data_IF_397170285342
#
_entry.id   IF_397170285342
#
_cell.length_a   1.000
_cell.length_b   1.000
_cell.length_c   1.000
_cell.angle_alpha   90.00
_cell.angle_beta   90.00
_cell.angle_gamma   90.00
#
_symmetry.space_group_name_H-M   'P 1'
#
loop_
_entity.id
_entity.type
_entity.pdbx_description
1 polymer ?
#
# COMPACT_ATOMS: atom_id res chain seq x y z
N UNK A 1 7.31 18.29 15.38
CA UNK A 1 7.82 16.46 14.20
C UNK A 1 7.89 16.91 12.97
N UNK A 2 8.52 16.27 12.33
CA UNK A 2 8.40 16.13 10.38
C UNK A 2 7.23 15.78 10.28
N UNK A 3 6.26 16.46 9.09
CA UNK A 3 5.12 15.43 8.77
C UNK A 3 5.56 15.81 7.13
N UNK A 4 4.11 15.05 6.58
CA UNK A 4 3.99 14.68 5.48
C UNK A 4 2.44 14.81 5.15
N UNK A 5 2.46 14.23 3.99
CA UNK A 5 0.93 14.28 3.78
C UNK A 5 0.11 13.63 4.05
N UNK A 6 0.54 11.99 4.41
CA UNK A 6 0.13 10.56 4.79
C UNK A 6 0.79 10.84 6.21
N UNK A 7 0.84 11.65 7.04
CA UNK A 7 1.12 11.86 8.59
C UNK A 7 2.73 12.30 8.31
N UNK A 8 3.43 11.21 9.53
CA UNK A 8 4.46 11.50 10.02
C UNK A 8 6.25 11.29 8.84
N UNK A 9 7.43 11.81 8.44
CA UNK A 9 8.04 11.40 7.70
C UNK A 9 8.45 9.91 8.38
N UNK A 10 8.95 8.59 7.46
CA UNK A 10 9.32 7.83 7.93
C UNK A 10 10.63 7.15 8.78
N UNK A 11 10.47 6.30 9.60
CA UNK A 11 10.92 6.15 11.09
C UNK A 11 12.62 5.62 9.76
N UNK A 12 12.53 5.20 8.74
CA UNK A 12 13.85 5.02 8.20
C UNK A 12 14.44 6.04 6.88
N UNK A 13 14.04 7.06 7.22
CA UNK A 13 14.47 8.74 6.97
C UNK A 13 14.82 9.30 7.82
N UNK A 14 14.54 8.76 9.37
CA UNK A 14 15.32 9.97 10.54
C UNK A 14 16.57 9.04 10.66
N UNK A 15 17.48 10.31 10.78
CA UNK A 15 19.36 9.34 10.69
C UNK A 15 19.47 9.41 11.60
N UNK A 16 18.76 9.75 13.25
CA UNK A 16 19.26 9.75 14.58
C UNK A 16 17.80 9.84 15.02
N UNK A 17 16.90 8.23 15.00
CA UNK A 17 15.80 7.80 15.30
C UNK A 17 15.61 8.10 16.35
N UNK A 18 16.46 7.08 17.12
CA UNK A 18 16.51 6.41 18.43
C UNK A 18 16.56 7.66 19.38
N UNK A 19 17.68 8.66 19.16
CA UNK A 19 18.15 10.05 20.00
C UNK A 19 16.73 10.93 19.76
N UNK A 20 16.04 11.05 18.76
CA UNK A 20 14.73 11.94 18.28
C UNK A 20 13.60 11.59 18.98
N UNK A 21 13.51 9.90 19.50
CA UNK A 21 12.56 9.33 20.08
C UNK A 21 12.63 9.97 21.52
N UNK A 22 13.89 9.92 22.38
CA UNK A 22 14.16 10.24 23.82
C UNK A 22 14.00 11.38 24.01
N UNK A 23 14.03 12.10 22.96
CA UNK A 23 13.89 13.86 23.15
C UNK A 23 12.28 14.01 23.30
N UNK A 24 11.73 13.58 22.44
CA UNK A 24 9.89 13.32 22.02
C UNK A 24 9.54 12.97 23.63
N UNK A 25 10.01 11.88 23.93
CA UNK A 25 9.58 11.04 25.08
C UNK A 25 9.55 12.37 26.48
N UNK A 26 11.37 12.89 26.31
CA UNK A 26 11.85 13.44 27.36
C UNK A 26 10.77 14.91 27.63
N UNK A 27 10.23 15.43 26.52
CA UNK A 27 9.48 16.28 26.26
C UNK A 27 8.21 16.28 26.66
N UNK A 28 7.44 15.10 26.30
CA UNK A 28 5.76 14.63 26.81
C UNK A 28 5.88 14.49 28.08
N UNK A 29 7.12 13.71 28.79
CA UNK A 29 6.65 12.97 29.98
C UNK A 29 5.82 13.69 31.10
N UNK A 30 6.14 15.15 31.06
CA UNK A 30 5.74 15.87 32.24
C UNK A 30 4.62 16.59 31.79
N UNK A 31 3.61 16.42 30.87
CA UNK A 31 2.49 16.16 30.33
C UNK A 31 1.42 15.14 30.61
N UNK A 32 2.11 13.63 30.92
CA UNK A 32 1.60 12.62 31.02
C UNK A 32 1.46 12.00 32.26
N UNK A 33 0.29 12.32 32.61
CA UNK A 33 -0.65 10.97 34.20
C UNK A 33 -0.43 9.98 33.77
N UNK A 34 0.49 8.95 33.78
CA UNK A 34 0.69 7.88 33.83
C UNK A 34 -0.37 7.17 34.95
N UNK A 35 -0.07 7.45 36.03
CA UNK A 35 -1.16 7.10 37.10
C UNK A 35 -2.76 6.67 35.99
N UNK A 36 -2.81 8.21 36.23
CA UNK A 36 -4.45 8.56 35.63
C UNK A 36 -4.53 7.42 34.30
N UNK A 37 -3.40 7.39 33.56
CA UNK A 37 -3.48 6.35 32.15
C UNK A 37 -3.71 4.78 32.64
N UNK A 38 -2.78 4.50 33.73
CA UNK A 38 -3.03 2.95 34.22
C UNK A 38 -4.29 2.88 35.04
N UNK A 39 -5.09 3.85 35.49
CA UNK A 39 -6.37 3.80 35.74
C UNK A 39 -7.36 3.84 34.94
N UNK A 40 -7.27 4.11 33.82
CA UNK A 40 -8.30 4.25 32.35
C UNK A 40 -7.60 2.82 31.75
N UNK A 41 -6.90 1.91 32.19
CA UNK A 41 -6.55 0.85 31.28
C UNK A 41 -7.55 -0.36 31.48
N UNK A 42 -8.07 -0.95 31.36
CA UNK A 42 -9.08 -2.29 31.27
C UNK A 42 -8.91 -3.60 30.56
N UNK A 43 -9.08 -4.25 31.09
CA UNK A 43 -8.82 -5.93 29.82
C UNK A 43 -9.28 -5.74 29.13
N UNK A 44 -7.79 -6.27 28.23
CA UNK A 44 -7.77 -6.39 26.75
C UNK A 44 -8.55 -8.05 26.62
N UNK A 45 -10.16 -7.36 26.00
CA UNK A 45 -11.02 -8.38 25.16
C UNK A 45 -9.56 -8.98 24.28
N UNK A 46 -9.43 -10.19 23.88
CA UNK A 46 -8.71 -11.26 23.29
C UNK A 46 -9.77 -11.31 22.10
N UNK A 47 -9.85 -10.52 21.23
CA UNK A 47 -10.71 -11.15 20.27
C UNK A 47 -9.29 -11.74 19.11
N UNK A 48 -10.23 -13.49 18.76
CA UNK A 48 -9.45 -13.90 17.92
C UNK A 48 -9.80 -13.82 16.32
N UNK A 49 -9.14 -12.70 16.20
CA UNK A 49 -8.71 -12.55 14.93
C UNK A 49 -7.82 -13.28 13.61
N UNK A 50 -8.78 -14.09 12.92
CA UNK A 50 -8.00 -14.99 12.29
C UNK A 50 -7.59 -13.96 11.14
N UNK A 51 -6.52 -14.01 10.21
CA UNK A 51 -5.98 -13.46 9.33
C UNK A 51 -5.89 -14.25 8.19
N UNK A 52 -6.71 -13.74 7.12
CA UNK A 52 -6.27 -14.55 5.89
C UNK A 52 -4.82 -15.32 5.43
N UNK A 53 -5.05 -16.50 5.29
CA UNK A 53 -4.33 -17.17 4.68
C UNK A 53 -3.37 -16.24 3.97
N UNK A 54 -1.73 -17.21 3.61
CA UNK A 54 -1.12 -16.32 2.40
C UNK A 54 -1.68 -16.90 1.33
N UNK A 55 -1.69 -15.73 0.08
CA UNK A 55 -2.21 -16.12 -1.15
C UNK A 55 -1.55 -17.04 -2.29
N UNK A 56 0.30 -17.13 -2.10
CA UNK A 56 0.37 -18.34 -2.31
C UNK A 56 1.61 -18.64 -1.51
N UNK A 57 2.23 -19.97 -1.90
CA UNK A 57 3.53 -19.89 -1.62
C UNK A 57 4.99 -19.29 -1.49
N UNK A 58 5.15 -18.70 -2.48
CA UNK A 58 6.03 -17.63 -2.28
C UNK A 58 5.31 -16.47 -2.63
N UNK A 59 5.31 -15.39 -2.11
CA UNK A 59 5.34 -13.99 -2.11
C UNK A 59 6.50 -12.87 -2.37
N UNK A 60 6.83 -11.91 -3.34
CA UNK A 60 7.60 -11.25 -3.70
C UNK A 60 6.60 -9.98 -2.95
N UNK A 61 7.63 -9.13 -2.45
CA UNK A 61 7.16 -8.03 -2.06
C UNK A 61 8.06 -6.61 -2.25
N UNK A 62 7.29 -5.37 -2.85
CA UNK A 62 7.84 -4.30 -3.12
C UNK A 62 8.33 -3.77 -1.63
N UNK A 63 9.69 -3.70 -1.34
CA UNK A 63 10.41 -3.07 -0.18
C UNK A 63 11.53 -1.89 -0.01
N UNK A 64 10.92 -0.85 -0.46
CA UNK A 64 11.55 0.25 0.02
C UNK A 64 10.97 1.73 0.40
N UNK A 65 11.69 3.22 0.37
CA UNK A 65 11.00 4.23 0.85
C UNK A 65 9.93 4.48 -0.27
N UNK A 66 9.47 4.12 -1.07
CA UNK A 66 8.19 3.98 -1.71
C UNK A 66 7.29 3.02 -1.85
N UNK A 67 7.76 1.99 -1.46
CA UNK A 67 6.94 0.84 -0.71
C UNK A 67 6.93 0.79 0.46
N UNK A 68 6.80 1.25 1.29
CA UNK A 68 6.91 1.63 3.30
C UNK A 68 5.60 0.98 3.88
N UNK A 69 4.23 1.13 3.00
CA UNK A 69 3.33 0.87 4.42
C UNK A 69 2.93 -0.77 4.38
N UNK A 70 3.65 -1.12 4.38
CA UNK A 70 3.69 -2.92 5.38
C UNK A 70 3.11 -3.32 6.09
N UNK A 71 2.20 -4.27 6.40
CA UNK A 71 1.33 -4.54 7.50
C UNK A 71 2.28 -6.03 8.28
N UNK A 72 3.31 -5.57 9.42
CA UNK A 72 4.11 -6.40 10.14
C UNK A 72 3.21 -7.87 10.46
N UNK A 73 2.25 -7.82 10.79
CA UNK A 73 0.93 -8.73 11.32
C UNK A 73 0.55 -9.44 10.01
N UNK A 74 0.14 -9.24 9.13
CA UNK A 74 -0.15 -9.81 7.85
C UNK A 74 1.23 -10.79 7.26
N UNK A 75 2.19 -10.30 7.35
CA UNK A 75 3.37 -10.74 6.84
C UNK A 75 3.90 -11.94 7.88
N UNK A 76 3.54 -11.71 9.08
CA UNK A 76 4.11 -12.78 10.64
C UNK A 76 2.98 -13.74 10.35
N UNK A 77 1.37 -13.42 10.18
CA UNK A 77 0.87 -14.27 9.60
C UNK A 77 1.05 -15.71 8.62
N UNK A 78 1.55 -14.96 7.16
CA UNK A 78 1.65 -15.52 6.20
C UNK A 78 2.78 -16.27 6.05
N UNK A 79 3.88 -15.68 6.94
CA UNK A 79 5.14 -16.76 7.51
C UNK A 79 4.45 -17.51 8.15
N UNK A 80 4.03 -17.64 9.10
CA UNK A 80 3.26 -18.55 10.35
C UNK A 80 2.81 -19.55 9.64
N UNK A 81 1.61 -19.33 8.86
CA UNK A 81 1.09 -20.16 7.84
C UNK A 81 1.75 -21.11 6.67
N UNK A 82 3.54 -20.62 6.75
CA UNK A 82 5.06 -21.19 6.00
C UNK A 82 4.61 -20.88 4.84
N UNK A 83 4.29 -19.51 4.54
CA UNK A 83 4.31 -18.94 2.94
C UNK A 83 5.78 -18.17 3.06
N UNK A 84 6.53 -18.59 2.08
CA UNK A 84 8.36 -17.97 1.80
C UNK A 84 8.13 -16.77 1.60
N UNK A 85 8.43 -15.25 2.07
CA UNK A 85 8.46 -14.10 1.81
C UNK A 85 9.88 -13.75 1.16
N UNK A 86 9.40 -13.10 0.18
CA UNK A 86 11.15 -12.13 -0.54
C UNK A 86 10.84 -11.06 -0.83
N UNK A 87 11.69 -9.89 -0.42
CA UNK A 87 11.50 -8.84 -0.98
C UNK A 87 12.62 -8.66 -1.73
N UNK A 88 12.26 -6.89 -2.70
CA UNK A 88 12.42 -6.70 -3.70
C UNK A 88 12.58 -4.92 -3.72
N UNK A 89 13.67 -4.37 -3.99
CA UNK A 89 13.57 -2.74 -4.18
C UNK A 89 13.31 -2.19 -5.35
N UNK A 90 12.28 -1.89 -5.74
CA UNK A 90 11.88 -1.19 -7.45
C UNK A 90 12.57 0.31 -7.26
N UNK A 91 12.93 1.04 -6.39
CA UNK A 91 14.30 2.34 -6.10
C UNK A 91 15.68 1.41 -6.87
N UNK A 92 15.85 0.50 -6.09
CA UNK A 92 16.88 -0.11 -6.89
C UNK A 92 16.98 -0.66 -7.97
N UNK A 93 16.13 -0.70 -8.67
CA UNK A 93 15.77 -0.94 -10.11
C UNK A 93 15.79 -2.63 -10.32
N UNK A 94 15.26 -3.81 -8.75
CA UNK A 94 15.99 -5.00 -8.83
C UNK A 94 14.53 -5.30 -9.06
N UNK A 95 14.46 -6.55 -10.00
CA UNK A 95 13.65 -7.50 -10.42
C UNK A 95 12.89 -7.98 -9.72
N UNK A 96 12.00 -8.45 -9.70
CA UNK A 96 10.47 -9.25 -8.97
C UNK A 96 11.38 -10.89 -9.65
N UNK A 97 11.70 -11.53 -7.67
CA UNK A 97 11.92 -12.95 -8.03
C UNK A 97 11.57 -14.05 -8.66
N UNK A 98 11.78 -14.42 -9.89
CA UNK A 98 11.42 -15.12 -10.97
C UNK A 98 11.04 -16.50 -10.15
N UNK A 99 11.33 -17.08 -9.41
CA UNK A 99 10.14 -17.74 -8.68
C UNK A 99 8.99 -17.24 -7.66
N UNK A 100 8.24 -16.05 -8.17
CA UNK A 100 7.42 -15.45 -7.45
C UNK A 100 6.36 -16.15 -8.08
N UNK A 101 5.46 -16.40 -6.92
CA UNK A 101 3.97 -17.15 -7.11
C UNK A 101 2.44 -16.22 -7.09
N UNK A 102 3.45 -14.88 -6.54
CA UNK A 102 2.25 -13.95 -6.04
C UNK A 102 3.44 -13.03 -5.76
N UNK A 103 2.98 -11.34 -6.47
CA UNK A 103 3.56 -10.60 -6.26
C UNK A 103 2.62 -8.87 -5.60
N UNK A 104 3.05 -8.56 -4.63
CA UNK A 104 2.51 -7.74 -3.86
C UNK A 104 3.52 -5.96 -3.74
N UNK A 105 2.64 -5.24 -4.22
CA UNK A 105 3.29 -3.90 -4.14
C UNK A 105 2.36 -2.91 -3.21
N UNK A 106 2.97 -2.92 -1.78
CA UNK A 106 2.24 -2.22 -0.75
C UNK A 106 1.94 -0.43 -1.31
N UNK A 107 1.23 0.44 -0.29
CA UNK A 107 1.44 1.56 0.00
C UNK A 107 3.09 2.12 0.22
N UNK A 108 2.69 3.99 0.31
CA UNK A 108 3.85 4.24 -0.02
C UNK A 108 3.73 5.60 -0.41
N UNK A 109 4.50 6.26 -0.61
CA UNK A 109 5.09 7.54 -1.54
C UNK A 109 5.36 7.56 -3.37
N UNK A 110 5.04 6.66 -3.28
CA UNK A 110 5.59 6.78 -5.09
C UNK A 110 5.71 8.07 -6.29
N UNK A 111 5.34 9.28 -5.53
CA UNK A 111 5.25 10.21 -6.46
C UNK A 111 6.49 11.16 -5.86
N UNK A 112 7.04 10.77 -4.80
CA UNK A 112 8.00 11.45 -4.12
C UNK A 112 9.35 10.79 -5.24
N UNK A 113 9.40 9.55 -5.49
CA UNK A 113 9.97 8.52 -5.79
C UNK A 113 9.79 8.08 -7.78
N UNK A 114 8.61 9.00 -8.18
CA UNK A 114 7.79 8.75 -9.63
C UNK A 114 9.25 8.77 -10.79
N UNK A 115 10.26 9.42 -10.83
CA UNK A 115 11.49 9.78 -12.06
C UNK A 115 12.15 8.32 -11.55
N UNK A 116 12.47 8.14 -10.24
CA UNK A 116 13.26 6.65 -10.57
C UNK A 116 12.51 5.35 -10.70
N UNK A 117 11.32 5.74 -10.54
CA UNK A 117 10.19 4.19 -10.87
C UNK A 117 9.69 4.33 -12.13
N UNK A 118 9.97 5.45 -13.06
CA UNK A 118 9.99 5.57 -14.52
C UNK A 118 11.07 5.27 -14.95
N UNK A 119 12.02 5.09 -14.41
CA UNK A 119 13.74 4.80 -15.14
C UNK A 119 14.04 3.70 -14.67
N UNK A 120 13.44 2.84 -13.55
CA UNK A 120 13.14 1.36 -13.30
C UNK A 120 13.39 0.26 -14.09
N UNK A 121 14.38 0.05 -15.45
CA UNK A 121 13.80 -1.07 -16.15
C UNK A 121 13.99 -2.58 -15.87
N UNK A 122 14.49 -2.84 -15.02
CA UNK A 122 15.40 -4.60 -14.54
C UNK A 122 13.34 -4.86 -13.78
N UNK A 123 13.07 -3.94 -12.52
CA UNK A 123 11.65 -3.75 -12.16
C UNK A 123 10.54 -4.05 -13.06
N UNK A 124 10.36 -2.97 -14.21
CA UNK A 124 9.39 -2.98 -15.42
C UNK A 124 9.22 -3.65 -15.89
N UNK A 125 10.07 -4.55 -17.27
CA UNK A 125 10.30 -5.76 -17.59
C UNK A 125 10.04 -6.95 -16.27
N UNK A 126 10.56 -7.14 -15.12
CA UNK A 126 10.28 -8.26 -14.60
C UNK A 126 8.32 -8.18 -14.74
N UNK A 127 7.90 -7.35 -13.91
CA UNK A 127 6.85 -7.12 -14.24
C UNK A 127 5.77 -7.72 -14.80
N UNK A 128 6.39 -6.80 -15.88
CA UNK A 128 5.41 -7.15 -17.38
C UNK A 128 5.52 -8.74 -17.14
N UNK A 129 7.05 -9.42 -17.07
CA UNK A 129 6.94 -10.89 -17.13
C UNK A 129 6.19 -11.85 -16.88
N UNK A 130 5.98 -11.16 -15.37
CA UNK A 130 5.05 -11.79 -14.94
C UNK A 130 3.52 -11.83 -14.72
N UNK A 131 3.75 -10.74 -15.39
CA UNK A 131 1.81 -10.29 -15.93
C UNK A 131 1.74 -11.12 -17.08
N UNK A 132 2.73 -11.37 -18.17
CA UNK A 132 2.40 -12.27 -19.22
C UNK A 132 2.37 -13.85 -19.26
N UNK A 133 3.10 -14.32 -17.51
CA UNK A 133 2.75 -15.40 -17.30
C UNK A 133 1.85 -15.97 -16.38
N UNK A 134 0.87 -15.10 -16.26
CA UNK A 134 -0.55 -14.80 -15.45
C UNK A 134 -0.03 -15.06 -14.07
N UNK A 135 0.91 -14.57 -13.36
CA UNK A 135 1.56 -14.43 -12.22
C UNK A 135 0.50 -13.82 -11.14
N UNK A 136 -0.31 -13.89 -10.57
CA UNK A 136 -0.97 -12.51 -9.34
C UNK A 136 -0.20 -10.98 -9.19
N UNK A 137 -0.70 -10.33 -9.36
CA UNK A 137 -0.31 -9.27 -8.73
C UNK A 137 -1.31 -8.23 -8.02
N UNK A 138 -0.81 -7.36 -6.87
CA UNK A 138 -1.81 -6.76 -6.43
C UNK A 138 -0.80 -5.57 -5.75
N UNK A 139 -1.37 -4.62 -5.95
CA UNK A 139 -1.25 -3.32 -5.81
C UNK A 139 -2.06 -2.70 -4.80
N UNK A 140 -1.44 -1.86 -3.36
CA UNK A 140 -2.60 -1.45 -2.59
C UNK A 140 -2.18 0.40 -2.43
N UNK A 141 -2.81 1.60 -2.45
CA UNK A 141 -2.44 2.60 -2.52
C UNK A 141 -1.69 3.34 -3.81
N UNK A 142 -0.43 3.01 -3.07
CA UNK A 142 0.93 3.92 -3.68
C UNK A 142 1.47 2.68 -4.65
N UNK A 143 1.05 1.14 -4.45
CA UNK A 143 1.41 -0.16 -5.27
C UNK A 143 0.60 0.17 -6.74
N UNK A 144 -0.89 0.59 -6.25
CA UNK A 144 -1.85 0.72 -7.26
C UNK A 144 -1.59 1.49 -8.35
N UNK A 145 -1.02 2.72 -8.13
CA UNK A 145 -0.90 3.99 -8.92
C UNK A 145 0.42 3.53 -9.74
N UNK A 146 1.18 2.91 -9.14
CA UNK A 146 2.42 2.52 -9.81
C UNK A 146 2.05 1.43 -11.03
N UNK A 147 1.30 0.22 -10.61
CA UNK A 147 0.64 -0.56 -11.38
C UNK A 147 -0.20 0.34 -12.90
N UNK A 148 -0.61 1.58 -12.31
CA UNK A 148 -0.90 2.17 -13.76
C UNK A 148 -0.13 2.60 -14.66
N UNK A 149 -0.90 3.29 -15.75
CA UNK A 149 -0.05 4.03 -17.27
C UNK A 149 0.95 5.25 -16.80
N UNK A 150 0.36 5.61 -15.82
CA UNK A 150 1.11 7.09 -15.54
C UNK A 150 0.72 7.37 -14.41
N UNK A 151 1.32 8.49 -13.55
CA UNK A 151 1.95 9.14 -12.24
C UNK A 151 1.99 10.39 -12.60
N UNK A 152 1.20 11.74 -12.22
CA UNK A 152 1.75 13.22 -12.18
C UNK A 152 2.01 13.44 -11.03
N UNK A 153 3.31 14.01 -10.58
CA UNK A 153 3.94 14.39 -9.76
C UNK A 153 3.03 15.97 -9.24
N UNK A 154 3.25 16.49 -8.22
CA UNK A 154 2.96 17.70 -7.86
C UNK A 154 3.59 18.74 -8.67
N UNK A 155 4.82 18.20 -9.33
CA UNK A 155 4.87 19.74 -10.41
C UNK A 155 4.23 19.55 -11.68
N UNK A 156 3.25 18.94 -11.64
CA UNK A 156 2.69 18.43 -12.81
C UNK A 156 3.16 17.86 -14.41
N UNK A 157 4.64 16.83 -13.89
CA UNK A 157 5.73 15.69 -14.49
C UNK A 157 4.43 14.91 -14.23
N UNK A 158 4.28 14.35 -15.47
CA UNK A 158 3.82 12.87 -16.16
C UNK A 158 5.15 11.85 -15.98
N UNK A 159 5.02 10.71 -14.90
CA UNK A 159 6.21 9.58 -15.38
C UNK A 159 5.49 8.79 -15.75
N UNK A 160 5.71 7.45 -16.69
CA UNK A 160 5.62 6.35 -17.10
C UNK A 160 5.67 5.58 -15.89
N UNK A 161 4.57 4.60 -15.90
CA UNK A 161 4.69 3.69 -14.67
C UNK A 161 4.58 2.00 -15.58
N UNK A 162 3.98 0.98 -14.55
CA UNK A 162 4.17 -0.08 -15.37
C UNK A 162 3.46 -0.69 -16.39
N UNK A 163 2.44 0.42 -16.45
CA UNK A 163 1.08 0.23 -17.84
C UNK A 163 0.60 -0.92 -17.96
N UNK A 164 0.35 -1.60 -16.59
CA UNK A 164 -0.37 -2.87 -16.22
C UNK A 164 -1.89 -2.87 -15.76
N UNK A 165 -2.34 -1.82 -15.75
CA UNK A 165 -3.61 -1.67 -15.58
C UNK A 165 -3.77 0.06 -16.23
N UNK A 166 -4.97 0.08 -16.78
CA UNK A 166 -5.14 1.97 -17.40
C UNK A 166 -5.71 2.59 -16.35
N UNK A 167 -4.67 2.98 -16.06
CA UNK A 167 -5.07 3.94 -14.62
C UNK A 167 -3.97 5.01 -14.77
N UNK A 168 -4.64 6.27 -14.53
CA UNK A 168 -3.49 7.59 -14.24
C UNK A 168 -3.97 8.54 -13.06
N UNK A 169 -2.84 8.58 -12.43
CA UNK A 169 -3.17 9.30 -11.12
C UNK A 169 -2.28 10.54 -10.87
N UNK A 170 -2.98 11.84 -9.94
CA UNK A 170 -2.33 12.86 -10.46
C UNK A 170 -2.23 13.09 -8.55
N UNK A 171 -1.15 13.95 -8.21
CA UNK A 171 -0.72 14.94 -7.22
C UNK A 171 -0.94 16.50 -7.82
N UNK A 172 -1.33 17.02 -8.31
CA UNK A 172 -0.99 17.61 -8.64
C UNK A 172 -2.49 18.59 -8.34
N UNK A 173 -2.87 18.47 -7.97
CA UNK A 173 -4.73 18.97 -7.38
C UNK A 173 -4.75 18.06 -6.04
N UNK A 174 -4.43 18.16 -5.11
CA UNK A 174 -4.56 17.09 -3.56
C UNK A 174 -5.70 17.69 -3.55
N UNK A 175 -6.07 16.70 -2.80
CA UNK A 175 -7.23 16.25 -2.40
C UNK A 175 -7.36 15.36 -1.44
N UNK A 176 -7.74 15.46 0.29
CA UNK A 176 -8.03 14.18 0.92
C UNK A 176 -9.30 13.44 0.86
N UNK A 177 -9.10 12.02 0.53
CA UNK A 177 -9.72 10.94 0.50
C UNK A 177 -9.64 10.20 1.89
N UNK A 178 -10.47 10.03 2.45
CA UNK A 178 -9.87 9.56 4.47
C UNK A 178 -11.53 8.82 4.46
N UNK A 179 -11.41 7.33 5.30
CA UNK A 179 -12.61 7.03 5.48
C UNK A 179 -12.24 5.52 5.48
N UNK A 180 -13.60 4.45 6.42
CA UNK A 180 -13.87 3.20 6.10
C UNK A 180 -14.37 3.37 5.23
N UNK A 181 -14.54 2.17 4.39
CA UNK A 181 -14.95 1.02 3.19
C UNK A 181 -15.15 -0.55 2.81
N UNK A 182 -16.95 -1.10 3.53
CA UNK A 182 -17.07 -1.31 3.37
C UNK A 182 -17.02 -1.64 1.45
N UNK A 183 -16.29 -3.45 1.15
CA UNK A 183 -16.11 -3.73 -0.20
C UNK A 183 -17.06 -4.91 -0.41
N UNK A 184 -17.74 -4.98 -1.42
CA UNK A 184 -17.81 -6.02 -2.09
C UNK A 184 -17.42 -6.48 -3.84
N UNK A 185 -16.82 -7.53 -3.66
CA UNK A 185 -15.86 -8.24 -4.31
C UNK A 185 -16.77 -8.19 -6.04
N UNK A 186 -16.61 -7.48 -7.10
CA UNK A 186 -16.86 -7.49 -8.08
C UNK A 186 -16.13 -8.24 -9.25
N UNK A 187 -15.17 -9.21 -8.81
CA UNK A 187 -14.02 -9.88 -9.76
C UNK A 187 -13.71 -10.92 -8.75
N UNK A 188 -13.22 -12.36 -9.28
CA UNK A 188 -12.67 -13.68 -9.19
C UNK A 188 -11.30 -13.51 -8.17
N UNK A 189 -11.17 -12.52 -8.23
CA UNK A 189 -9.57 -12.00 -7.20
C UNK A 189 -9.98 -11.77 -5.22
N UNK A 190 -11.23 -11.67 -5.09
CA UNK A 190 -11.82 -11.49 -3.70
C UNK A 190 -13.33 -12.72 -3.62
N UNK A 191 -13.06 -13.47 -2.59
CA UNK A 191 -14.30 -14.46 -2.48
C UNK A 191 -15.12 -13.78 -1.37
N UNK A 192 -14.94 -12.76 -0.83
CA UNK A 192 -16.02 -12.14 0.19
C UNK A 192 -15.95 -10.67 0.67
N UNK A 193 -16.47 -10.42 0.95
CA UNK A 193 -16.64 -8.73 1.18
C UNK A 193 -15.67 -8.41 2.73
N UNK A 194 -15.31 -7.02 2.01
CA UNK A 194 -13.70 -6.66 2.77
C UNK A 194 -14.06 -5.44 3.54
N UNK A 195 -13.67 -5.19 4.59
CA UNK A 195 -13.12 -3.54 5.28
C UNK A 195 -12.06 -3.29 5.18
N UNK A 196 -12.10 -2.05 4.76
CA UNK A 196 -11.36 -1.44 4.04
C UNK A 196 -10.94 -0.25 4.51
N UNK A 197 -9.71 0.82 4.82
CA UNK A 197 -9.93 2.27 4.55
C UNK A 197 -9.12 2.77 3.49
N UNK A 198 -9.29 3.93 3.41
CA UNK A 198 -9.38 4.78 2.05
C UNK A 198 -8.59 6.01 3.14
N UNK A 199 -7.30 6.16 2.26
CA UNK A 199 -6.35 7.33 3.18
C UNK A 199 -5.18 7.89 2.13
N UNK A 200 -5.88 8.45 0.98
CA UNK A 200 -4.76 9.44 -0.28
C UNK A 200 -5.16 10.76 -0.60
N UNK A 201 -3.62 11.07 -1.32
CA UNK A 201 -4.43 12.62 -1.64
C UNK A 201 -4.22 12.55 -3.35
N UNK A 202 -4.24 11.37 -3.82
CA UNK A 202 -4.15 11.41 -5.04
C UNK A 202 -5.86 11.63 -6.13
N UNK A 203 -5.05 12.23 -7.07
CA UNK A 203 -6.86 12.03 -8.00
C UNK A 203 -6.67 11.01 -8.87
N UNK A 204 -7.67 10.70 -9.18
CA UNK A 204 -7.98 9.71 -10.76
C UNK A 204 -8.15 10.56 -11.86
N UNK A 205 -6.76 10.96 -12.75
CA UNK A 205 -7.66 11.23 -13.99
C UNK A 205 -7.83 10.29 -15.07
N UNK A 206 -7.81 8.95 -14.64
CA UNK A 206 -8.19 7.99 -15.65
C UNK A 206 -8.23 6.68 -14.96
N UNK A 207 -9.18 5.71 -14.89
CA UNK A 207 -9.88 4.73 -14.91
C UNK A 207 -10.47 4.08 -16.18
N UNK A 208 -9.91 3.00 -16.23
CA UNK A 208 -10.81 2.48 -17.40
C UNK A 208 -10.89 0.98 -17.43
N UNK A 209 -11.89 -0.01 -17.50
CA UNK A 209 -11.47 -1.53 -16.98
C UNK A 209 -12.29 -2.27 -16.15
N UNK A 210 -12.20 -3.61 -15.88
CA UNK A 210 -13.90 -3.90 -14.98
C UNK A 210 -13.07 -3.39 -13.57
N UNK A 211 -14.21 -3.19 -12.28
CA UNK A 211 -13.86 -2.42 -11.42
C UNK A 211 -13.64 -3.71 -10.70
N UNK A 212 -12.88 -3.35 -9.66
CA UNK A 212 -12.49 -4.31 -8.08
C UNK A 212 -13.13 -5.35 -7.53
N UNK A 213 -13.93 -3.69 -6.70
CA UNK A 213 -15.30 -3.65 -5.93
C UNK A 213 -16.25 -2.35 -5.96
N UNK A 214 -17.00 -3.20 -5.30
CA UNK A 214 -18.43 -2.08 -5.27
C UNK A 214 -18.25 -1.21 -3.57
N UNK A 215 -18.05 0.09 -3.85
CA UNK A 215 -17.61 0.16 -2.08
C UNK A 215 -18.86 1.48 -1.58
N UNK A 216 -18.80 1.03 -0.11
CA UNK A 216 -19.78 1.96 0.82
C UNK A 216 -19.25 2.46 1.58
N UNK A 217 -19.32 3.59 1.98
CA UNK A 217 -18.92 4.31 3.40
C UNK A 217 -19.43 3.17 4.72
N UNK A 218 -19.27 3.85 6.11
CA UNK A 218 -19.51 3.51 7.33
C UNK A 218 -21.23 4.09 7.42
N UNK A 219 -21.96 5.09 6.84
CA UNK A 219 -23.02 5.07 6.85
C UNK A 219 -23.70 4.37 5.31
N UNK A 220 -23.24 3.28 5.00
CA UNK A 220 -23.86 2.51 4.05
C UNK A 220 -24.02 3.49 2.59
N UNK A 221 -23.67 4.98 2.56
CA UNK A 221 -24.07 5.25 1.49
C UNK A 221 -23.13 4.80 0.50
N UNK A 222 -23.42 4.49 -0.95
CA UNK A 222 -23.37 4.35 -2.10
C UNK A 222 -21.98 5.16 -2.37
N UNK A 223 -20.79 4.63 -2.63
CA UNK A 223 -19.59 5.45 -3.27
C UNK A 223 -19.16 5.42 -4.61
N UNK A 224 -19.83 4.12 -5.22
CA UNK A 224 -19.49 3.53 -6.54
C UNK A 224 -18.50 2.59 -7.13
N UNK A 225 -18.10 2.35 -7.65
CA UNK A 225 -16.90 1.13 -8.20
C UNK A 225 -15.68 1.82 -7.84
N UNK A 226 -15.08 0.92 -7.23
CA UNK A 226 -13.60 1.30 -6.55
C UNK A 226 -12.52 0.21 -7.56
N UNK A 227 -11.40 0.58 -7.46
CA UNK A 227 -9.69 -0.80 -7.81
C UNK A 227 -10.35 -0.58 -9.45
N UNK A 228 -9.22 -1.51 -10.23
CA UNK A 228 -8.98 -2.25 -11.44
C UNK A 228 -8.66 -3.80 -11.40
N UNK A 229 -9.08 -4.28 -12.40
CA UNK A 229 -8.19 -5.24 -12.10
C UNK A 229 -8.11 -6.13 -13.91
N UNK A 230 -6.49 -6.35 -14.57
CA UNK A 230 -6.88 -7.22 -15.50
C UNK A 230 -6.04 -8.58 -15.37
N UNK A 231 -6.40 -9.30 -15.97
CA UNK A 231 -6.53 -10.67 -15.93
C UNK A 231 -6.37 -10.83 -14.69
N UNK A 232 -5.04 -11.37 -14.30
CA UNK A 232 -4.12 -11.78 -12.25
C UNK A 232 -3.85 -10.03 -12.16
N UNK A 233 -3.63 -9.23 -12.69
CA UNK A 233 -3.41 -7.67 -12.06
C UNK A 233 -4.63 -6.99 -11.59
N UNK A 234 -4.52 -7.03 -10.14
CA UNK A 234 -5.52 -6.28 -10.05
C UNK A 234 -5.20 -4.88 -8.40
N UNK A 235 -5.56 -3.87 -8.01
CA UNK A 235 -5.44 -2.99 -7.30
C UNK A 235 -6.61 -1.81 -7.07
#
# INVERSE_FOLDING_TARGET
>A
LPERHLGLVQAGEIDQLEPWIDHIATALHPSLDFAALGELSGPTLAAQTTLPGPPAQHIAIAADRAFAFRYPHQMKGWRDAGAQLSFFSPLADEPAPKAAQYIFLPGGYPELHAGQLAAAAQFKASLAHHASLGTPIYGECGGYMVLGNGLVDAQGRRHEMLGLLPLETSFQQRKLHLGYRQLTPLSPHFSAPLMAHEFHYASTLKAAGPALFAAQDEDHADLGEMGLHIGRTCG
#
